data_IF_741640040197
#
_entry.id   IF_741640040197
#
_cell.length_a   1.000
_cell.length_b   1.000
_cell.length_c   1.000
_cell.angle_alpha   90.00
_cell.angle_beta   90.00
_cell.angle_gamma   90.00
#
_symmetry.space_group_name_H-M   'P 1'
#
loop_
_entity.id
_entity.type
_entity.pdbx_description
1 polymer ?
#
# COMPACT_ATOMS: atom_id res chain seq x y z
N UNK A 1 5.95 6.89 5.82
CA UNK A 1 5.28 7.27 4.73
C UNK A 1 3.80 6.05 4.39
N UNK A 2 3.34 6.60 3.47
CA UNK A 2 2.42 5.26 3.10
C UNK A 2 2.93 3.91 2.26
N UNK A 3 1.81 2.85 1.47
CA UNK A 3 2.13 2.22 0.90
C UNK A 3 3.07 2.95 -0.36
N UNK A 4 1.97 3.55 -0.71
CA UNK A 4 2.25 4.05 -2.15
C UNK A 4 3.51 5.76 -2.31
N UNK A 5 3.38 6.18 -1.23
CA UNK A 5 4.95 6.92 -1.32
C UNK A 5 6.31 5.95 -1.05
N UNK A 6 6.53 4.73 -0.67
CA UNK A 6 7.02 3.66 -0.66
C UNK A 6 7.09 3.39 -1.62
N UNK A 7 6.50 2.72 -2.72
CA UNK A 7 6.56 2.47 -4.16
C UNK A 7 6.85 3.73 -4.85
N UNK A 8 6.31 4.80 -4.80
CA UNK A 8 7.14 5.97 -6.01
C UNK A 8 8.39 5.82 -5.60
N UNK A 9 9.07 5.78 -4.43
CA UNK A 9 10.62 6.10 -4.21
C UNK A 9 11.48 4.39 -4.28
N UNK A 10 10.64 3.75 -4.52
CA UNK A 10 11.72 2.74 -4.84
C UNK A 10 11.74 2.40 -6.40
N UNK A 11 10.26 2.84 -6.78
CA UNK A 11 9.72 2.04 -8.34
C UNK A 11 9.33 0.99 -8.00
N UNK A 12 7.99 0.51 -8.96
CA UNK A 12 6.99 -0.59 -8.70
C UNK A 12 7.75 -1.85 -9.19
N UNK A 13 9.01 -1.90 -10.66
CA UNK A 13 9.77 -3.01 -10.43
C UNK A 13 10.24 -3.56 -9.43
N UNK A 14 11.05 -3.03 -8.18
CA UNK A 14 11.94 -2.80 -7.73
C UNK A 14 11.40 -3.88 -5.94
N UNK A 15 10.22 -3.05 -5.72
CA UNK A 15 8.95 -3.46 -4.82
C UNK A 15 8.40 -4.66 -5.21
N UNK A 16 7.83 -5.04 -6.70
CA UNK A 16 7.83 -6.17 -7.18
C UNK A 16 8.66 -7.19 -6.94
N UNK A 17 9.79 -7.53 -7.26
CA UNK A 17 11.07 -7.59 -7.04
C UNK A 17 10.99 -8.07 -5.76
N UNK A 18 11.08 -7.18 -4.31
CA UNK A 18 11.24 -7.32 -3.17
C UNK A 18 9.78 -8.22 -2.54
N UNK A 19 8.92 -7.68 -2.86
CA UNK A 19 7.78 -8.74 -2.36
C UNK A 19 7.32 -9.94 -2.57
N UNK A 20 7.57 -10.30 -4.26
CA UNK A 20 7.60 -11.61 -4.60
C UNK A 20 6.42 -11.96 -5.51
N UNK A 21 5.61 -10.60 -5.09
CA UNK A 21 4.23 -10.97 -5.59
C UNK A 21 3.32 -10.60 -6.80
N UNK A 22 2.54 -10.87 -7.32
CA UNK A 22 2.02 -10.53 -8.72
C UNK A 22 1.87 -9.16 -8.87
N UNK A 23 1.75 -8.59 -9.79
CA UNK A 23 1.74 -7.19 -10.31
C UNK A 23 0.65 -6.76 -10.27
N UNK A 24 -0.31 -7.63 -10.52
CA UNK A 24 -2.20 -7.27 -10.08
C UNK A 24 -2.40 -7.43 -9.04
N UNK A 25 -1.24 -7.77 -7.99
CA UNK A 25 -2.11 -7.73 -6.16
C UNK A 25 -1.40 -6.48 -5.81
N UNK A 26 -0.55 -6.06 -6.39
CA UNK A 26 0.77 -5.03 -6.06
C UNK A 26 0.10 -3.78 -6.38
N UNK A 27 -0.77 -3.33 -7.75
CA UNK A 27 -1.50 -2.54 -8.03
C UNK A 27 -2.93 -2.11 -7.73
N UNK A 28 -3.34 -3.38 -7.08
CA UNK A 28 -4.77 -3.58 -5.88
C UNK A 28 -4.36 -2.38 -5.15
N UNK A 29 -3.32 -2.41 -4.24
CA UNK A 29 -2.78 -1.41 -3.12
C UNK A 29 -2.08 0.08 -3.76
N UNK A 30 -1.64 0.02 -5.08
CA UNK A 30 -0.63 1.05 -5.28
C UNK A 30 -2.22 1.97 -6.06
N UNK A 31 -2.83 1.55 -7.12
CA UNK A 31 -3.81 2.43 -7.65
C UNK A 31 -4.94 2.29 -7.26
N UNK A 32 -5.61 1.42 -6.68
CA UNK A 32 -6.90 1.03 -6.37
C UNK A 32 -7.24 1.06 -4.87
N UNK A 33 -6.14 1.67 -3.95
CA UNK A 33 -6.34 1.97 -3.02
C UNK A 33 -6.93 1.08 -1.77
N UNK A 34 -6.66 -0.29 -2.41
CA UNK A 34 -7.12 -1.57 -1.15
C UNK A 34 -6.37 -2.23 -0.59
N UNK A 35 -6.62 -1.91 0.84
CA UNK A 35 -5.73 -2.23 2.10
C UNK A 35 -5.55 -3.81 1.48
N UNK A 36 -4.41 -4.46 2.07
CA UNK A 36 -3.69 -5.65 2.30
C UNK A 36 -4.09 -6.44 3.56
N UNK A 37 -4.37 -7.74 3.35
CA UNK A 37 -4.93 -8.64 3.96
C UNK A 37 -3.16 -8.31 5.28
N UNK A 38 -3.50 -9.40 6.29
CA UNK A 38 -3.05 -9.35 7.57
C UNK A 38 -1.44 -9.95 7.25
N UNK A 39 -1.34 -10.77 6.02
CA UNK A 39 0.28 -11.96 5.73
C UNK A 39 1.04 -10.59 4.79
N UNK A 40 -0.05 -10.37 3.92
CA UNK A 40 0.70 -9.62 3.51
C UNK A 40 1.29 -7.93 3.80
N UNK A 41 0.76 -7.22 4.72
CA UNK A 41 0.84 -6.33 5.34
C UNK A 41 2.21 -6.38 6.31
N UNK A 42 2.07 -7.53 6.85
CA UNK A 42 3.69 -8.06 8.11
C UNK A 42 4.66 -8.11 6.88
N UNK A 43 4.48 -9.02 5.62
CA UNK A 43 5.84 -8.62 4.65
C UNK A 43 6.39 -7.48 4.10
N UNK A 44 4.91 -6.80 3.66
CA UNK A 44 5.40 -4.88 3.64
C UNK A 44 5.96 -4.69 4.59
N UNK A 45 5.91 -4.20 5.70
CA UNK A 45 6.68 -3.88 6.82
C UNK A 45 8.12 -4.52 7.07
N UNK A 46 8.08 -5.88 6.67
CA UNK A 46 9.27 -6.73 6.70
C UNK A 46 10.00 -5.90 5.80
N UNK A 47 9.79 -5.72 4.72
CA UNK A 47 10.78 -5.43 3.62
C UNK A 47 10.64 -4.05 3.52
N UNK A 48 10.08 -3.11 3.74
CA UNK A 48 10.10 -1.68 4.16
C UNK A 48 11.15 -1.12 5.08
N UNK A 49 11.20 -2.32 5.74
CA UNK A 49 12.15 -2.00 7.21
C UNK A 49 11.89 -1.12 8.04
N UNK A 50 10.18 -1.15 8.15
CA UNK A 50 9.23 -0.15 9.15
C UNK A 50 9.45 1.20 8.26
N UNK A 51 9.41 1.36 7.49
CA UNK A 51 9.38 2.72 7.11
C UNK A 51 7.77 3.37 6.30
N UNK A 52 7.44 1.93 6.38
CA UNK A 52 5.83 2.07 5.90
C UNK A 52 4.91 2.39 7.67
N UNK A 53 4.53 3.36 7.70
CA UNK A 53 3.67 3.54 8.81
C UNK A 53 2.17 3.37 8.22
N UNK A 54 1.63 2.19 8.87
CA UNK A 54 0.55 1.41 8.87
C UNK A 54 -0.65 2.30 9.62
N UNK A 55 -0.24 2.95 10.39
CA UNK A 55 -1.67 4.20 10.95
C UNK A 55 -1.64 5.40 9.96
N UNK A 56 -0.81 5.73 9.67
CA UNK A 56 -0.92 6.93 8.78
C UNK A 56 -1.75 6.73 7.77
N UNK A 57 -0.94 5.10 6.92
CA UNK A 57 -1.81 4.44 5.67
C UNK A 57 -3.50 3.83 6.12
N UNK A 58 -3.77 3.68 6.92
CA UNK A 58 -5.19 3.85 7.50
C UNK A 58 -6.26 4.17 7.45
N UNK A 59 -5.25 5.93 7.94
CA UNK A 59 -6.01 7.18 8.29
C UNK A 59 -5.95 7.55 6.70
N UNK A 60 -5.33 7.52 5.55
CA UNK A 60 -5.37 8.29 4.52
C UNK A 60 -6.42 7.04 3.71
N UNK A 61 -6.41 5.80 3.48
CA UNK A 61 -7.48 5.04 3.21
C UNK A 61 -8.79 5.43 3.57
N UNK A 62 -9.29 5.38 4.73
CA UNK A 62 -10.83 5.76 5.37
C UNK A 62 -11.16 7.02 4.79
N UNK A 63 -10.15 8.12 4.71
CA UNK A 63 -10.63 9.47 4.08
C UNK A 63 -10.55 9.55 2.93
N UNK A 64 -9.98 8.68 1.99
CA UNK A 64 -10.00 8.06 0.69
C UNK A 64 -11.68 7.75 0.02
N UNK A 65 -11.81 6.93 1.25
CA UNK A 65 -13.59 5.91 1.15
C UNK A 65 -14.66 6.73 1.73
N UNK A 66 -14.31 7.69 2.99
CA UNK A 66 -15.21 8.52 3.18
C UNK A 66 -15.84 9.57 2.05
N UNK A 67 -14.62 9.94 1.45
CA UNK A 67 -15.14 11.06 0.38
C UNK A 67 -15.38 10.35 -0.89
N UNK A 68 -15.41 9.50 -0.77
CA UNK A 68 -15.88 8.12 -2.23
C UNK A 68 -17.23 8.61 -2.09
N UNK A 69 -18.36 8.26 -0.26
CA UNK A 69 -19.10 8.31 -0.15
C UNK A 69 -20.48 9.13 -0.11
N UNK A 70 -19.53 10.36 0.12
CA UNK A 70 -19.98 11.72 -0.29
C UNK A 70 -20.17 12.35 -1.74
N UNK A 71 -19.59 11.86 -2.55
CA UNK A 71 -19.40 12.14 -3.87
C UNK A 71 -20.48 11.20 -4.79
N UNK A 72 -20.87 10.02 -3.90
CA UNK A 72 -21.75 9.22 -4.91
C UNK A 72 -23.37 9.26 -4.35
#
# INVERSE_FOLDING_TARGET
MTYREWVDSLGFPSVKKLLGLPESTLRMWYSFDRFPRTPHLVLILDKSKGVVNVEKWVREHARFHEAKKEAA
#
